data_IF_795333332637
#
_entry.id   IF_795333332637
#
_cell.length_a   1.000
_cell.length_b   1.000
_cell.length_c   1.000
_cell.angle_alpha   90.00
_cell.angle_beta   90.00
_cell.angle_gamma   90.00
#
_symmetry.space_group_name_H-M   'P 1'
#
loop_
_entity.id
_entity.type
_entity.pdbx_description
1 polymer ?
#
# COMPACT_ATOMS: atom_id res chain seq x y z
N UNK A 1 1.83 -13.00 -9.98
CA UNK A 1 3.20 -12.10 -9.93
C UNK A 1 2.84 -11.10 -8.59
N UNK A 2 3.89 -10.94 -8.02
CA UNK A 2 4.03 -9.49 -7.24
C UNK A 2 4.15 -8.03 -8.04
N UNK A 3 3.31 -7.11 -7.73
CA UNK A 3 2.91 -5.85 -8.49
C UNK A 3 4.34 -5.05 -7.54
N UNK A 4 4.69 -4.68 -8.17
CA UNK A 4 5.62 -3.70 -7.26
C UNK A 4 5.84 -2.26 -7.86
N UNK A 5 5.95 -1.36 -7.03
CA UNK A 5 6.10 -0.31 -7.86
C UNK A 5 7.60 0.35 -7.34
N UNK A 6 8.23 1.45 -8.29
CA UNK A 6 9.27 2.20 -7.97
C UNK A 6 9.44 3.47 -7.19
N UNK A 7 9.78 3.69 -5.80
CA UNK A 7 10.01 4.65 -4.87
C UNK A 7 10.90 5.21 -5.02
N UNK A 8 11.34 6.16 -5.01
CA UNK A 8 12.84 7.06 -5.21
C UNK A 8 12.85 7.86 -3.27
N UNK A 9 13.63 7.43 -2.50
CA UNK A 9 13.63 8.25 -1.37
C UNK A 9 15.15 8.85 -0.62
N UNK A 10 15.11 9.69 -0.17
CA UNK A 10 16.38 10.63 0.13
C UNK A 10 16.73 10.12 1.11
N UNK A 11 17.80 9.24 1.72
CA UNK A 11 18.11 8.99 3.05
C UNK A 11 19.35 9.56 3.29
N UNK A 12 19.32 9.75 4.93
CA UNK A 12 20.30 10.56 5.75
C UNK A 12 21.69 9.58 5.63
N UNK A 13 22.53 10.02 5.44
CA UNK A 13 23.81 9.90 5.07
C UNK A 13 24.42 8.05 5.71
N UNK A 14 24.11 8.87 6.85
CA UNK A 14 24.06 7.71 8.29
C UNK A 14 23.12 6.48 8.38
N UNK A 15 21.98 7.10 7.77
CA UNK A 15 20.85 5.35 8.03
C UNK A 15 21.33 4.88 6.16
N UNK A 16 21.94 5.20 5.30
CA UNK A 16 22.27 4.72 4.45
C UNK A 16 23.78 3.73 4.70
N UNK A 17 24.32 4.34 5.46
CA UNK A 17 25.73 3.61 5.71
C UNK A 17 25.39 2.33 6.77
N UNK A 18 24.15 2.38 7.72
CA UNK A 18 23.93 1.46 8.51
C UNK A 18 23.20 0.22 7.80
N UNK A 19 22.51 0.47 7.09
CA UNK A 19 21.54 -0.29 6.13
C UNK A 19 23.05 -0.97 4.96
N UNK A 20 24.01 -0.44 4.88
CA UNK A 20 25.02 -0.93 4.30
C UNK A 20 26.03 -2.32 4.63
N UNK A 21 26.08 -2.28 5.90
CA UNK A 21 26.38 -2.83 7.00
C UNK A 21 25.74 -3.91 7.20
N UNK A 22 24.21 -3.62 7.66
CA UNK A 22 23.66 -5.10 7.72
C UNK A 22 23.27 -6.12 6.23
N UNK A 23 22.98 -5.49 5.50
CA UNK A 23 23.14 -5.87 3.94
C UNK A 23 24.26 -7.00 3.77
N UNK A 24 25.73 -6.25 4.31
CA UNK A 24 26.60 -6.94 4.11
C UNK A 24 27.13 -8.50 5.13
N UNK A 25 26.98 -7.68 6.57
CA UNK A 25 26.52 -8.92 7.49
C UNK A 25 26.01 -9.83 7.57
N UNK A 26 24.59 -9.65 6.38
CA UNK A 26 23.20 -10.63 5.91
C UNK A 26 23.69 -10.92 5.04
N UNK A 27 24.77 -10.72 4.15
CA UNK A 27 24.98 -11.22 2.19
C UNK A 27 23.34 -11.12 1.99
N UNK A 28 23.10 -9.94 2.09
CA UNK A 28 21.98 -9.24 1.58
C UNK A 28 21.72 -8.38 0.21
N UNK A 29 21.25 -7.89 -0.55
CA UNK A 29 21.04 -6.44 -1.27
C UNK A 29 20.57 -5.51 -0.12
N UNK A 30 21.05 -4.03 -0.13
CA UNK A 30 20.28 -3.29 0.00
C UNK A 30 18.95 -2.93 0.36
N UNK A 31 18.60 -3.51 -0.89
CA UNK A 31 17.07 -3.30 -1.50
C UNK A 31 15.84 -4.30 -0.28
N UNK A 32 16.68 -5.71 0.15
CA UNK A 32 15.91 -6.52 0.66
C UNK A 32 15.68 -5.84 2.15
N UNK A 33 16.79 -5.33 2.49
CA UNK A 33 17.25 -4.99 4.01
C UNK A 33 15.96 -3.92 4.08
N UNK A 34 15.96 -3.44 3.29
CA UNK A 34 14.85 -1.96 3.21
C UNK A 34 13.68 -2.80 3.02
N UNK A 35 13.11 -3.47 2.14
CA UNK A 35 12.17 -3.94 2.44
C UNK A 35 11.97 -5.07 3.53
N UNK A 36 12.19 -5.52 3.76
CA UNK A 36 12.02 -5.79 5.43
C UNK A 36 11.92 -4.81 6.58
N UNK A 37 12.62 -3.99 6.60
CA UNK A 37 12.57 -2.68 7.27
C UNK A 37 11.66 -2.27 7.47
N UNK A 38 11.08 -2.28 6.00
CA UNK A 38 9.57 -1.48 5.81
C UNK A 38 8.54 -2.22 6.48
N UNK A 39 8.51 -3.90 5.77
CA UNK A 39 7.83 -4.55 6.56
C UNK A 39 7.14 -4.72 7.94
N UNK A 40 8.56 -4.55 8.50
CA UNK A 40 8.47 -4.71 9.99
C UNK A 40 7.70 -3.86 10.77
N UNK A 41 8.12 -2.16 10.29
CA UNK A 41 7.66 -1.01 10.44
C UNK A 41 6.27 -1.07 10.61
N UNK A 42 5.67 -1.16 9.23
CA UNK A 42 4.10 -1.59 9.20
C UNK A 42 3.82 -2.55 10.03
N UNK A 43 3.98 -3.44 10.07
CA UNK A 43 3.51 -4.93 10.92
C UNK A 43 3.34 -4.32 12.01
N UNK A 44 4.22 -3.40 13.02
CA UNK A 44 4.60 -3.48 14.33
C UNK A 44 3.00 -2.43 14.42
N UNK A 45 2.39 -1.33 12.86
CA UNK A 45 1.80 -0.44 13.20
C UNK A 45 0.47 -0.76 12.56
N UNK A 46 0.45 -2.46 12.09
CA UNK A 46 -0.72 -2.52 11.82
C UNK A 46 -2.21 -2.50 12.67
N UNK A 47 -1.77 -2.54 14.11
CA UNK A 47 -3.46 -2.01 15.15
C UNK A 47 -3.17 -0.63 14.60
N UNK A 48 -2.60 -0.21 13.78
CA UNK A 48 -2.91 1.44 13.82
C UNK A 48 -3.86 1.63 12.46
N UNK A 49 -3.62 1.01 11.29
CA UNK A 49 -3.83 1.32 10.70
C UNK A 49 -5.00 0.38 10.40
N UNK A 50 -5.42 -0.76 10.62
CA UNK A 50 -6.82 -1.51 10.66
C UNK A 50 -7.57 -0.87 11.32
N UNK A 51 -7.41 -0.29 12.26
CA UNK A 51 -8.77 0.49 13.44
C UNK A 51 -10.05 1.31 12.76
N UNK A 52 -9.12 2.02 11.40
CA UNK A 52 -10.32 2.12 10.48
C UNK A 52 -11.11 1.93 9.33
N UNK A 53 -10.31 0.97 8.62
CA UNK A 53 -10.66 0.35 7.19
C UNK A 53 -11.78 -0.68 7.47
N UNK A 54 -11.29 -1.84 8.61
CA UNK A 54 -12.63 -2.80 8.80
C UNK A 54 -13.69 -2.60 9.35
N UNK A 55 -13.73 -1.45 9.97
CA UNK A 55 -15.09 -0.90 10.27
C UNK A 55 -15.78 0.42 9.98
N UNK A 56 -15.19 0.62 8.51
CA UNK A 56 -16.01 2.28 8.00
C UNK A 56 -17.27 1.58 7.35
N UNK A 57 -18.63 2.49 8.00
CA UNK A 57 -19.77 1.82 7.63
C UNK A 57 -20.16 1.72 5.89
N UNK A 58 -18.82 2.94 5.27
CA UNK A 58 -19.22 3.05 3.82
C UNK A 58 -18.47 1.80 2.80
N UNK A 59 -17.21 1.15 3.73
CA UNK A 59 -16.88 0.25 3.11
C UNK A 59 -17.40 -1.15 2.88
N UNK A 60 -18.30 -1.03 4.22
CA UNK A 60 -19.47 -2.47 4.02
C UNK A 60 -20.90 -2.28 2.86
N UNK A 61 -20.41 -1.49 2.26
CA UNK A 61 -21.45 -0.49 1.29
C UNK A 61 -21.23 -1.00 -0.12
N UNK A 62 -19.90 -0.96 -0.16
CA UNK A 62 -19.13 -1.16 -1.07
C UNK A 62 -19.41 -2.60 -1.94
N UNK A 63 -20.10 -2.78 -3.00
CA UNK A 63 -20.57 -4.05 -3.31
C UNK A 63 -21.83 -4.60 -3.23
N UNK A 64 -22.41 -4.02 -2.00
CA UNK A 64 -23.83 -4.57 -1.83
C UNK A 64 -24.66 -4.82 -3.36
N UNK A 65 -24.71 -3.52 -4.31
CA UNK A 65 -25.41 -3.01 -5.29
C UNK A 65 -24.38 -3.95 -6.87
N UNK A 66 -25.24 -4.54 -7.55
CA UNK A 66 -24.70 -5.21 -8.95
C UNK A 66 -25.12 -3.78 -9.57
N UNK A 67 -24.29 -3.23 -10.09
CA UNK A 67 -24.78 -1.81 -11.27
C UNK A 67 -24.09 -1.99 -12.79
N UNK A 68 -24.74 -1.80 -13.53
CA UNK A 68 -23.86 -1.67 -14.92
C UNK A 68 -22.84 -0.60 -14.87
N UNK A 69 -21.81 -0.97 -15.59
CA UNK A 69 -20.76 -0.18 -15.81
C UNK A 69 -20.67 1.36 -16.18
N UNK A 70 -21.70 0.90 -16.97
CA UNK A 70 -22.00 2.61 -17.40
C UNK A 70 -22.89 3.41 -17.23
N UNK A 71 -23.59 3.05 -15.94
CA UNK A 71 -24.43 3.83 -15.19
C UNK A 71 -23.79 5.10 -14.47
N UNK A 72 -23.07 5.49 -14.21
CA UNK A 72 -21.81 6.46 -13.86
C UNK A 72 -21.29 6.90 -14.91
N UNK A 73 -21.71 6.93 -16.33
CA UNK A 73 -21.10 7.53 -17.07
C UNK A 73 -21.96 8.20 -18.05
N UNK A 74 -22.88 7.12 -18.09
CA UNK A 74 -23.90 7.67 -19.01
C UNK A 74 -25.26 8.03 -18.56
N UNK A 75 -25.12 8.11 -17.45
CA UNK A 75 -26.10 8.73 -16.58
C UNK A 75 -27.32 9.92 -16.80
N UNK A 76 -27.49 10.40 -17.82
CA UNK A 76 -27.58 11.39 -18.40
C UNK A 76 -29.09 10.43 -19.86
N UNK A 77 -28.06 9.75 -20.26
CA UNK A 77 -28.73 8.98 -21.57
C UNK A 77 -30.34 7.73 -20.76
N UNK A 78 -29.58 7.41 -19.08
CA UNK A 78 -30.81 6.60 -19.20
C UNK A 78 -32.20 7.63 -17.81
N UNK A 79 -31.54 8.30 -17.35
CA UNK A 79 -32.64 9.56 -17.09
C UNK A 79 -33.20 10.27 -18.27
N UNK A 80 -33.03 10.92 -19.08
CA UNK A 80 -33.56 11.80 -19.95
C UNK A 80 -33.99 11.42 -21.08
N UNK A 81 -33.19 9.97 -21.61
CA UNK A 81 -33.79 8.96 -23.14
C UNK A 81 -33.26 9.84 -24.19
#
# INVERSE_FOLDING_TARGET
>A
MTETKRTQLYLPITQYQAIQRVARVEKESVASVVREAIKDYLAKRKKILEKDWEKDPVNELIGIFEAEEDLSIDHDKYLYG
#
